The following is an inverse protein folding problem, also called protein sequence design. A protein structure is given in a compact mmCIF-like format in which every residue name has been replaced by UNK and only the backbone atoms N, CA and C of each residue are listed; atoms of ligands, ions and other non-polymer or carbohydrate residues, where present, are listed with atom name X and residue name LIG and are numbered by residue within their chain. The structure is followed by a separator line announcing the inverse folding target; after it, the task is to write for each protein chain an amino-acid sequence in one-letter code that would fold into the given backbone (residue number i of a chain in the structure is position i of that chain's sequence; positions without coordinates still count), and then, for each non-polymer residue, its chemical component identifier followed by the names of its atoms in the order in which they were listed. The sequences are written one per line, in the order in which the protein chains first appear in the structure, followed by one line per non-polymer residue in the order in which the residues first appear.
data_IF_094108147120
#
_entry.id   IF_094108147120
#
_cell.length_a   1.000
_cell.length_b   1.000
_cell.length_c   1.000
_cell.angle_alpha   90.00
_cell.angle_beta   90.00
_cell.angle_gamma   90.00
#
_symmetry.space_group_name_H-M   'P 1'
#
loop_
_entity.id
_entity.type
_entity.pdbx_description
1 polymer ?
#
# COMPACT_ATOMS: atom_id res chain seq x y z
N UNK A 1 -28.50 19.93 -32.49
CA UNK A 1 -28.62 20.41 -30.93
C UNK A 1 -28.68 19.65 -30.06
N UNK A 2 -27.49 19.88 -29.13
CA UNK A 2 -27.79 18.79 -28.02
C UNK A 2 -27.49 20.03 -26.88
N UNK A 3 -28.24 20.00 -25.48
CA UNK A 3 -28.32 20.35 -25.02
C UNK A 3 -27.28 21.07 -23.95
N UNK A 4 -26.46 22.40 -23.75
CA UNK A 4 -25.26 22.23 -22.37
C UNK A 4 -26.13 22.70 -21.26
N UNK A 5 -26.11 21.35 -20.43
CA UNK A 5 -26.24 21.36 -19.35
C UNK A 5 -25.79 21.92 -18.02
N UNK A 6 -24.91 23.40 -18.70
CA UNK A 6 -24.02 24.50 -17.62
C UNK A 6 -24.61 24.16 -16.12
N UNK A 7 -23.84 23.47 -15.42
CA UNK A 7 -23.92 24.21 -14.05
C UNK A 7 -23.38 25.45 -13.36
N UNK A 8 -24.58 26.16 -12.86
CA UNK A 8 -24.32 27.52 -12.77
C UNK A 8 -23.64 27.69 -11.60
N UNK A 9 -22.20 27.72 -11.52
CA UNK A 9 -21.73 27.76 -10.66
C UNK A 9 -21.55 29.37 -10.02
N UNK A 10 -21.97 29.94 -8.93
CA UNK A 10 -22.13 31.42 -7.92
C UNK A 10 -20.91 31.80 -7.98
N UNK A 11 -21.26 33.12 -8.80
CA UNK A 11 -19.06 33.44 -8.45
C UNK A 11 -18.82 33.90 -7.10
N UNK A 12 -17.84 33.45 -6.80
CA UNK A 12 -16.59 33.81 -5.76
C UNK A 12 -15.19 33.67 -6.46
N UNK A 13 -14.27 34.48 -6.39
CA UNK A 13 -13.02 34.68 -6.83
C UNK A 13 -12.13 33.29 -6.17
N UNK A 14 -11.48 32.66 -7.66
CA UNK A 14 -10.30 31.70 -7.25
C UNK A 14 -9.45 32.22 -6.28
N UNK A 15 -9.01 31.72 -5.13
CA UNK A 15 -8.14 31.87 -4.24
C UNK A 15 -6.93 31.32 -5.08
N UNK A 16 -5.76 32.20 -4.49
CA UNK A 16 -4.48 31.81 -4.71
C UNK A 16 -3.87 30.56 -3.84
N UNK A 17 -2.72 30.05 -4.30
CA UNK A 17 -1.85 28.96 -3.19
C UNK A 17 -1.70 29.59 -2.07
N UNK A 18 -1.60 30.81 -2.25
CA UNK A 18 -1.45 31.33 -0.03
C UNK A 18 -2.77 31.91 0.20
N UNK A 19 -3.87 32.20 -0.32
CA UNK A 19 -5.18 32.61 0.53
C UNK A 19 -5.92 31.53 0.95
N UNK A 20 -5.60 30.62 0.05
CA UNK A 20 -6.31 28.88 0.58
C UNK A 20 -5.15 28.38 1.03
N UNK A 21 -4.23 28.74 1.29
CA UNK A 21 -3.18 27.99 2.59
C UNK A 21 -3.44 28.68 3.94
N UNK A 22 -3.70 29.87 4.03
CA UNK A 22 -4.06 30.35 5.39
C UNK A 22 -5.43 30.03 5.97
N UNK A 23 -6.56 29.99 4.64
CA UNK A 23 -7.62 29.54 5.75
C UNK A 23 -7.78 28.21 6.27
N UNK A 24 -6.94 27.17 5.17
CA UNK A 24 -6.89 26.11 6.20
C UNK A 24 -6.00 25.63 7.02
N UNK A 25 -4.44 26.67 7.84
CA UNK A 25 -4.35 26.75 8.76
C UNK A 25 -5.15 27.84 9.65
N UNK A 26 -5.94 28.76 9.31
CA UNK A 26 -6.29 29.28 10.38
C UNK A 26 -7.78 28.25 11.06
N UNK A 27 -8.05 27.48 10.33
CA UNK A 27 -9.18 26.54 10.77
C UNK A 27 -8.28 25.41 11.43
N UNK A 28 -7.60 25.19 11.06
CA UNK A 28 -6.47 23.89 11.69
C UNK A 28 -6.47 24.33 13.22
N UNK A 29 -5.77 25.60 13.38
CA UNK A 29 -5.80 26.38 14.32
C UNK A 29 -6.48 26.39 15.38
N UNK A 30 -7.69 27.19 14.99
CA UNK A 30 -9.19 26.86 15.83
C UNK A 30 -9.58 25.45 16.16
N UNK A 31 -9.52 24.60 15.36
CA UNK A 31 -9.91 23.41 15.72
C UNK A 31 -8.70 22.76 16.77
N UNK A 32 -7.52 22.84 16.76
CA UNK A 32 -6.55 22.34 17.42
C UNK A 32 -6.81 23.09 19.13
N UNK A 33 -6.92 24.22 18.97
CA UNK A 33 -7.03 24.82 20.20
C UNK A 33 -8.69 24.70 21.01
N UNK A 34 -9.54 24.10 20.03
CA UNK A 34 -10.47 23.49 20.68
C UNK A 34 -10.26 22.16 21.28
N UNK A 35 -9.13 21.59 21.64
CA UNK A 35 -8.98 20.56 22.24
C UNK A 35 -8.41 20.75 23.92
N UNK A 36 -8.87 19.99 25.10
CA UNK A 36 -8.66 19.68 26.27
C UNK A 36 -7.93 19.04 26.23
N UNK A 37 -6.16 18.79 26.37
CA UNK A 37 -5.62 17.74 26.87
C UNK A 37 -4.73 17.58 28.14
N UNK A 38 -5.16 17.13 29.06
CA UNK A 38 -4.97 16.68 30.31
C UNK A 38 -3.70 15.18 30.21
N UNK A 39 -2.53 15.52 30.91
CA UNK A 39 -1.41 14.38 31.30
C UNK A 39 -1.83 12.88 31.24
N UNK A 40 -2.83 13.03 31.99
CA UNK A 40 -3.38 11.64 31.84
C UNK A 40 -4.07 10.96 31.06
N UNK A 41 -4.61 12.13 30.16
CA UNK A 41 -5.55 11.42 29.03
C UNK A 41 -4.75 11.07 27.75
N UNK A 42 -3.77 12.11 27.73
CA UNK A 42 -2.27 11.91 26.87
C UNK A 42 -2.06 10.83 26.99
N UNK A 43 -1.06 10.38 28.58
CA UNK A 43 -0.95 9.14 28.41
C UNK A 43 -1.61 8.15 28.22
N UNK A 44 -2.95 7.77 28.42
CA UNK A 44 -4.25 6.97 27.74
C UNK A 44 -4.24 6.78 26.46
N UNK A 45 -4.09 7.79 25.68
CA UNK A 45 -4.09 7.87 24.09
C UNK A 45 -2.88 7.34 23.67
N UNK A 46 -1.98 7.85 23.88
CA UNK A 46 -0.47 7.42 23.45
C UNK A 46 -0.46 5.69 23.93
N UNK A 47 -0.65 5.39 24.91
CA UNK A 47 -1.00 3.47 25.00
C UNK A 47 -1.92 2.66 24.29
N UNK A 48 -2.86 3.71 24.47
CA UNK A 48 -3.71 3.35 23.38
C UNK A 48 -3.41 2.81 21.27
N UNK A 49 -2.86 3.89 21.33
CA UNK A 49 -2.02 4.02 19.78
C UNK A 49 -0.48 2.59 20.20
N UNK A 50 -0.07 3.07 21.19
CA UNK A 50 0.78 1.94 21.02
C UNK A 50 0.64 0.46 21.14
N UNK A 51 -0.21 0.07 21.90
CA UNK A 51 -1.32 -1.42 21.83
C UNK A 51 -1.56 -1.77 20.29
N UNK A 52 -2.43 -0.66 19.71
CA UNK A 52 -2.59 -0.96 18.34
C UNK A 52 -1.67 -1.25 17.19
N UNK A 53 -0.01 -0.17 17.58
CA UNK A 53 0.68 -0.71 16.99
C UNK A 53 1.53 -2.11 16.52
N UNK A 54 1.13 -2.36 17.93
CA UNK A 54 1.66 -4.28 18.28
C UNK A 54 1.08 -4.82 17.60
N UNK A 55 -0.58 -4.40 17.67
CA UNK A 55 -1.93 -5.92 17.03
C UNK A 55 -1.33 -5.17 15.76
N UNK A 56 -1.14 -4.48 15.09
CA UNK A 56 -0.90 -4.22 13.55
C UNK A 56 0.54 -4.92 12.67
N UNK A 57 1.65 -4.98 13.66
CA UNK A 57 2.97 -5.04 13.29
C UNK A 57 2.92 -6.47 12.66
N UNK A 58 2.92 -6.86 11.10
CA UNK A 58 3.03 -8.01 10.35
C UNK A 58 3.73 -9.25 10.57
N UNK A 59 3.83 -10.55 11.50
CA UNK A 59 4.81 -11.29 11.77
C UNK A 59 5.78 -11.87 10.99
N UNK A 60 6.80 -12.58 11.16
CA UNK A 60 7.98 -12.81 10.70
C UNK A 60 7.42 -14.28 9.75
N UNK A 61 6.13 -14.81 10.12
CA UNK A 61 5.11 -16.00 9.46
C UNK A 61 4.43 -15.28 8.19
N UNK A 62 3.94 -14.00 8.87
CA UNK A 62 3.23 -13.04 7.73
C UNK A 62 4.02 -12.79 6.17
N UNK A 63 5.94 -12.06 6.95
CA UNK A 63 6.37 -12.12 5.98
C UNK A 63 7.17 -12.81 5.09
N UNK A 64 7.06 -13.96 5.69
CA UNK A 64 7.79 -15.99 5.26
C UNK A 64 7.07 -16.47 3.83
N UNK A 65 5.54 -16.25 5.04
CA UNK A 65 4.24 -16.65 4.12
C UNK A 65 4.45 -15.50 2.47
N UNK A 66 4.34 -14.40 2.63
CA UNK A 66 4.00 -13.41 1.33
C UNK A 66 5.53 -13.64 0.81
N UNK A 67 6.76 -14.08 1.27
CA UNK A 67 8.03 -14.26 0.17
C UNK A 67 8.04 -15.17 -0.53
N UNK A 68 7.32 -16.41 0.30
CA UNK A 68 7.34 -17.83 -0.59
C UNK A 68 6.06 -18.07 -1.68
N UNK A 69 5.06 -16.85 -1.46
CA UNK A 69 3.89 -16.60 -2.63
C UNK A 69 4.90 -15.70 -3.34
N UNK A 70 5.17 -15.12 -3.66
CA UNK A 70 6.47 -14.11 -4.78
C UNK A 70 7.40 -15.15 -5.36
N UNK A 71 8.27 -15.82 -5.10
CA UNK A 71 9.19 -16.48 -5.29
C UNK A 71 8.56 -18.11 -5.79
N UNK A 72 7.31 -18.65 -5.67
CA UNK A 72 6.72 -19.62 -5.84
C UNK A 72 5.61 -19.27 -7.15
N UNK A 73 5.16 -17.89 -7.39
CA UNK A 73 4.22 -16.87 -8.14
C UNK A 73 4.95 -17.12 -9.34
N UNK A 74 6.04 -16.34 -9.20
CA UNK A 74 7.32 -16.14 -10.52
C UNK A 74 7.71 -17.28 -11.29
N UNK A 75 8.05 -18.28 -10.17
CA UNK A 75 8.37 -19.36 -10.97
C UNK A 75 7.12 -20.48 -11.71
N UNK A 76 5.96 -20.12 -11.47
CA UNK A 76 4.56 -20.63 -12.09
C UNK A 76 4.30 -19.61 -13.04
N UNK A 77 4.44 -18.50 -13.07
CA UNK A 77 4.28 -17.79 -14.61
C UNK A 77 5.62 -18.27 -15.54
N UNK A 78 6.91 -18.03 -14.96
CA UNK A 78 7.64 -19.03 -16.45
C UNK A 78 7.55 -19.96 -16.15
N UNK A 79 7.02 -20.79 -16.26
CA UNK A 79 6.46 -22.26 -16.71
C UNK A 79 5.27 -21.82 -17.64
N UNK A 80 4.29 -20.78 -16.87
CA UNK A 80 2.65 -20.62 -18.24
C UNK A 80 3.22 -19.73 -19.22
N UNK A 81 4.46 -18.83 -19.01
CA UNK A 81 4.60 -18.23 -20.32
C UNK A 81 6.09 -18.20 -21.26
N UNK A 82 6.22 -18.69 -22.29
CA UNK A 82 7.35 -19.03 -23.00
C UNK A 82 8.05 -17.48 -23.51
N UNK A 83 8.84 -17.44 -22.35
CA UNK A 83 9.87 -15.88 -22.63
C UNK A 83 10.67 -15.64 -21.57
N UNK A 84 11.03 -14.56 -21.31
CA UNK A 84 11.86 -13.58 -20.15
C UNK A 84 10.81 -13.11 -19.68
N UNK A 85 9.67 -12.89 -18.90
CA UNK A 85 9.19 -13.08 -17.80
C UNK A 85 9.61 -12.93 -16.49
N UNK A 86 9.26 -11.70 -15.35
CA UNK A 86 9.63 -11.63 -13.84
C UNK A 86 8.04 -11.33 -13.25
N UNK A 87 7.88 -12.35 -12.07
CA UNK A 87 6.33 -11.68 -11.15
C UNK A 87 7.36 -10.53 -10.15
N UNK A 88 7.09 -9.22 -9.84
CA UNK A 88 7.56 -8.84 -8.70
C UNK A 88 6.62 -8.01 -7.39
N UNK A 89 6.49 -7.88 -6.42
CA UNK A 89 5.58 -7.50 -5.78
C UNK A 89 5.87 -6.19 -5.86
N UNK A 90 4.77 -5.33 -5.51
CA UNK A 90 4.77 -3.82 -5.49
C UNK A 90 3.84 -3.20 -3.76
N UNK A 91 3.03 -2.10 -4.21
CA UNK A 91 2.33 -1.64 -3.00
C UNK A 91 2.69 -1.87 -1.55
N UNK A 92 1.84 -2.51 -0.87
CA UNK A 92 1.49 -2.13 0.55
C UNK A 92 2.90 -3.35 1.11
N UNK A 93 3.52 -4.20 0.50
CA UNK A 93 4.78 -5.14 0.62
C UNK A 93 5.95 -4.49 1.17
N UNK A 94 5.83 -3.82 -0.52
CA UNK A 94 7.28 -3.49 -1.16
C UNK A 94 7.46 -2.22 -0.07
N UNK A 95 6.61 -1.29 0.15
CA UNK A 95 5.98 0.04 1.09
C UNK A 95 6.78 -0.58 2.73
N UNK A 96 6.34 -1.78 2.95
CA UNK A 96 6.46 -2.32 4.21
C UNK A 96 5.52 -1.62 5.12
N UNK A 97 4.39 -1.16 4.49
CA UNK A 97 2.93 -0.72 5.25
C UNK A 97 1.59 -1.87 5.43
N UNK A 98 2.30 -2.97 5.22
CA UNK A 98 1.24 -3.79 5.21
C UNK A 98 1.17 -4.73 6.54
N UNK A 99 -0.53 -4.97 6.55
CA UNK A 99 -0.80 -6.12 8.43
C UNK A 99 -0.87 -6.95 7.96
N UNK A 100 -1.22 -8.30 8.64
CA UNK A 100 -1.72 -9.20 8.66
C UNK A 100 -2.87 -9.63 7.75
N UNK A 101 -3.39 -8.46 7.57
CA UNK A 101 -5.09 -8.47 6.60
C UNK A 101 -4.85 -8.00 5.50
N UNK A 102 -3.52 -7.49 4.92
CA UNK A 102 -3.65 -6.66 3.60
C UNK A 102 -2.50 -7.54 3.11
N UNK A 103 -3.31 -7.72 1.03
CA UNK A 103 -3.44 -8.19 0.11
C UNK A 103 -1.95 -7.51 -0.19
N UNK A 104 -1.46 -8.71 -1.07
CA UNK A 104 -0.34 -9.55 -1.86
C UNK A 104 -0.52 -8.60 -2.97
N UNK A 105 0.45 -7.15 -3.75
CA UNK A 105 -0.06 -6.73 -4.86
C UNK A 105 1.01 -7.06 -6.06
N UNK A 106 0.74 -8.05 -6.94
CA UNK A 106 1.87 -8.48 -7.80
C UNK A 106 1.29 -8.01 -9.22
N UNK A 107 2.96 -7.72 -9.76
CA UNK A 107 2.95 -7.24 -11.27
C UNK A 107 4.02 -8.56 -12.46
N UNK A 108 3.70 -8.60 -13.16
CA UNK A 108 3.89 -9.45 -14.01
C UNK A 108 4.75 -8.71 -14.90
N UNK A 109 5.93 -8.41 -15.76
CA UNK A 109 7.02 -7.74 -16.40
C UNK A 109 7.46 -8.65 -17.48
N UNK A 110 7.27 -8.27 -18.73
CA UNK A 110 7.71 -9.07 -19.69
C UNK A 110 8.74 -8.32 -20.48
N UNK A 111 9.45 -9.01 -20.84
CA UNK A 111 11.06 -8.54 -21.35
C UNK A 111 10.98 -7.99 -22.86
N UNK A 112 10.59 -6.82 -23.15
CA UNK A 112 10.20 -5.88 -24.13
C UNK A 112 11.31 -4.92 -24.03
N UNK A 113 11.30 -4.28 -25.60
CA UNK A 113 11.78 -2.97 -25.55
C UNK A 113 9.98 -1.49 -25.66
N UNK A 114 9.88 -2.00 -25.77
CA UNK A 114 8.40 -1.29 -25.97
C UNK A 114 7.17 -1.66 -24.64
N UNK A 115 6.54 -0.36 -24.21
CA UNK A 115 5.48 -0.70 -23.27
C UNK A 115 4.16 -1.21 -23.40
N UNK A 116 3.93 -2.03 -22.71
CA UNK A 116 2.83 -3.04 -23.91
C UNK A 116 1.10 -2.50 -24.20
N UNK A 117 0.88 -3.12 -24.62
CA UNK A 117 -0.46 -2.32 -25.03
C UNK A 117 -1.71 -2.77 -24.21
N UNK A 118 -3.21 -2.14 -24.32
CA UNK A 118 -4.00 -2.69 -23.08
C UNK A 118 -4.02 -4.06 -23.70
N UNK A 119 -4.71 -4.41 -24.43
CA UNK A 119 -4.67 -5.62 -25.69
C UNK A 119 -3.63 -6.57 -25.26
N UNK A 120 -2.58 -6.47 -25.40
CA UNK A 120 -1.32 -7.16 -24.87
C UNK A 120 -1.39 -7.60 -23.18
N UNK A 121 -1.45 -6.21 -22.52
CA UNK A 121 -1.84 -6.33 -20.79
C UNK A 121 -2.74 -7.76 -21.01
N UNK A 122 -4.25 -7.70 -21.64
CA UNK A 122 -4.92 -8.45 -21.44
C UNK A 122 -5.14 -10.06 -21.68
N UNK A 123 -3.99 -10.25 -22.81
CA UNK A 123 -3.57 -11.47 -23.03
C UNK A 123 -2.91 -12.12 -22.23
N UNK A 124 -1.62 -11.49 -21.81
CA UNK A 124 -0.96 -12.30 -20.85
C UNK A 124 -1.63 -12.48 -19.81
N UNK A 125 -2.50 -11.72 -19.01
CA UNK A 125 -3.48 -11.30 -17.82
C UNK A 125 -4.23 -12.84 -17.84
N UNK A 126 -5.35 -13.18 -19.00
CA UNK A 126 -6.13 -13.93 -19.67
C UNK A 126 -5.28 -15.20 -19.53
N UNK A 127 -3.99 -15.74 -19.78
CA UNK A 127 -3.23 -16.73 -20.18
C UNK A 127 -2.64 -17.22 -18.33
N UNK A 128 -2.57 -16.04 -17.60
CA UNK A 128 -2.45 -16.72 -16.45
C UNK A 128 -3.40 -16.95 -15.64
N UNK A 129 -4.81 -15.88 -16.01
CA UNK A 129 -5.99 -16.83 -14.96
C UNK A 129 -6.50 -17.86 -15.86
N UNK A 130 -6.77 -18.28 -16.64
CA UNK A 130 -6.75 -19.72 -17.29
C UNK A 130 -5.81 -20.63 -16.94
N UNK A 131 -4.39 -20.39 -16.39
CA UNK A 131 -3.31 -21.45 -15.55
C UNK A 131 -3.79 -21.17 -14.72
N UNK A 132 -3.86 -20.47 -13.23
CA UNK A 132 -4.68 -20.51 -12.02
C UNK A 132 -5.60 -21.22 -11.53
N UNK A 133 -6.74 -20.83 -13.01
CA UNK A 133 -8.10 -21.91 -12.86
C UNK A 133 -7.76 -23.23 -13.14
N UNK A 134 -6.82 -23.83 -13.74
CA UNK A 134 -6.17 -25.07 -13.61
C UNK A 134 -6.09 -25.76 -12.30
N UNK A 135 -5.27 -24.92 -11.49
CA UNK A 135 -4.29 -25.19 -10.34
C UNK A 135 -5.66 -24.72 -8.83
N UNK A 136 -7.01 -25.12 -9.19
CA UNK A 136 -7.96 -24.89 -8.28
C UNK A 136 -7.54 -25.59 -7.12
N UNK A 137 -6.61 -26.54 -7.25
CA UNK A 137 -6.30 -26.86 -5.46
C UNK A 137 -5.18 -26.21 -4.69
N UNK A 138 -4.71 -25.04 -5.44
CA UNK A 138 -3.70 -24.30 -4.63
C UNK A 138 -4.30 -23.02 -4.92
N UNK A 139 -5.04 -22.33 -5.81
CA UNK A 139 -5.57 -21.15 -5.79
C UNK A 139 -7.09 -21.37 -6.03
N UNK A 140 -7.79 -19.77 -5.02
CA UNK A 140 -9.57 -19.83 -5.19
C UNK A 140 -9.80 -18.95 -5.42
N UNK A 141 -10.84 -18.49 -5.40
CA UNK A 141 -11.29 -17.01 -5.62
C UNK A 141 -10.88 -15.76 -6.71
N UNK A 142 -10.75 -16.86 -7.87
CA UNK A 142 -10.08 -16.38 -8.98
C UNK A 142 -11.32 -15.74 -9.97
N UNK A 143 -11.16 -13.79 -9.42
CA UNK A 143 -11.93 -12.65 -9.73
C UNK A 143 -11.19 -11.52 -10.98
N UNK A 144 -11.60 -11.90 -12.24
CA UNK A 144 -11.35 -11.24 -13.47
C UNK A 144 -11.62 -10.12 -13.19
N UNK A 145 -10.62 -8.58 -13.14
CA UNK A 145 -11.34 -7.53 -13.48
C UNK A 145 -10.28 -6.87 -14.27
N UNK A 146 -10.87 -7.53 -15.86
CA UNK A 146 -10.86 -6.65 -17.07
C UNK A 146 -10.79 -5.07 -17.52
N UNK A 147 -12.07 -4.55 -16.68
CA UNK A 147 -12.46 -3.30 -17.26
C UNK A 147 -12.19 -2.38 -16.32
N UNK A 148 -10.99 -2.40 -15.30
CA UNK A 148 -11.01 -1.55 -14.57
C UNK A 148 -9.60 -0.84 -15.48
N UNK A 149 -8.78 0.36 -15.01
CA UNK A 149 -8.18 0.96 -15.92
C UNK A 149 -7.12 0.37 -15.99
N UNK A 150 -6.51 -0.10 -14.59
CA UNK A 150 -5.04 -1.29 -14.94
C UNK A 150 -6.24 -2.56 -14.52
N UNK A 151 -6.08 -3.50 -15.38
CA UNK A 151 -6.45 -5.04 -15.29
C UNK A 151 -5.73 -5.55 -14.54
N UNK A 152 -6.47 -6.06 -13.51
CA UNK A 152 -5.94 -7.39 -12.60
C UNK A 152 -7.13 -8.59 -12.40
N UNK A 153 -6.39 -9.75 -11.85
CA UNK A 153 -6.94 -10.68 -11.43
C UNK A 153 -6.86 -10.78 -10.24
N UNK A 154 -7.87 -10.84 -9.32
CA UNK A 154 -7.56 -11.46 -7.76
C UNK A 154 -7.58 -12.90 -7.81
N UNK A 155 -6.99 -13.53 -6.72
CA UNK A 155 -7.25 -14.59 -6.39
C UNK A 155 -6.68 -14.38 -4.79
N UNK A 156 -6.73 -15.91 -4.34
CA UNK A 156 -6.31 -16.33 -3.05
C UNK A 156 -5.39 -17.62 -3.16
N UNK A 157 -4.07 -17.90 -2.32
CA UNK A 157 -3.12 -18.93 -2.23
C UNK A 157 -3.68 -19.61 -0.81
N UNK A 158 -4.52 -20.70 -1.49
CA UNK A 158 -5.33 -21.70 -0.50
C UNK A 158 -4.45 -22.11 1.08
N UNK A 159 -2.85 -22.03 0.57
CA UNK A 159 -1.98 -22.52 2.14
C UNK A 159 -2.09 -21.53 2.83
N UNK A 160 -1.85 -20.04 2.39
CA UNK A 160 -1.82 -19.27 3.31
C UNK A 160 -2.96 -18.14 3.33
N UNK A 161 -3.93 -18.35 2.90
CA UNK A 161 -5.08 -17.49 2.72
C UNK A 161 -4.92 -16.07 2.33
N UNK A 162 -3.75 -16.01 1.64
CA UNK A 162 -3.44 -14.33 1.25
C UNK A 162 -4.08 -13.76 0.17
N UNK A 163 -4.56 -13.02 0.13
CA UNK A 163 -5.55 -12.54 -1.47
C UNK A 163 -3.97 -11.77 -1.68
N UNK A 164 -4.67 -12.10 -3.79
CA UNK A 164 -3.41 -11.63 -4.63
C UNK A 164 -3.82 -10.90 -5.48
N UNK A 165 -3.03 -9.77 -6.14
CA UNK A 165 -4.04 -8.66 -6.95
C UNK A 165 -2.75 -9.11 -8.08
N UNK A 166 -2.86 -9.58 -9.03
CA UNK A 166 -1.83 -10.03 -9.87
C UNK A 166 -2.03 -8.87 -11.34
N UNK A 167 -1.67 -7.79 -11.39
CA UNK A 167 -1.57 -7.02 -13.29
C UNK A 167 -0.34 -7.47 -13.67
N UNK A 168 -0.19 -6.67 -14.87
CA UNK A 168 0.35 -6.96 -15.86
C UNK A 168 0.86 -5.28 -16.23
N UNK A 169 2.63 -5.47 -15.91
CA UNK A 169 3.08 -4.12 -16.39
C UNK A 169 3.22 -2.64 -16.16
N UNK A 170 2.41 -2.65 -14.49
CA UNK A 170 2.16 -2.19 -13.76
C UNK A 170 3.68 -1.10 -13.24
N UNK A 171 3.97 -0.40 -14.36
CA UNK A 171 5.63 0.20 -14.18
C UNK A 171 4.84 1.69 -12.81
N UNK A 172 3.54 2.10 -13.56
CA UNK A 172 2.83 3.29 -11.87
C UNK A 172 3.49 2.99 -10.61
N UNK A 173 2.88 1.91 -10.35
CA UNK A 173 2.74 1.01 -9.45
C UNK A 173 4.20 0.43 -8.51
N UNK A 174 5.18 0.06 -9.56
CA UNK A 174 6.61 -0.18 -8.78
C UNK A 174 7.21 1.10 -8.14
N UNK A 175 7.05 2.39 -9.43
CA UNK A 175 7.73 3.04 -9.32
C UNK A 175 7.36 4.52 -8.21
N UNK A 176 5.72 4.01 -7.27
CA UNK A 176 5.34 4.60 -6.62
C UNK A 176 5.57 4.04 -5.36
N UNK A 177 5.90 2.47 -5.10
CA UNK A 177 5.99 2.30 -4.30
C UNK A 177 7.35 2.45 -3.79
N UNK A 178 8.60 2.10 -4.91
CA UNK A 178 9.72 2.96 -4.40
C UNK A 178 9.86 4.02 -3.62
N UNK A 179 9.22 5.06 -4.04
CA UNK A 179 9.61 6.28 -3.97
C UNK A 179 8.53 6.31 -2.22
N UNK A 180 7.64 5.97 -1.71
CA UNK A 180 6.91 5.50 -1.02
C UNK A 180 7.98 4.39 -0.11
N UNK A 181 8.35 3.76 -0.42
CA UNK A 181 9.54 2.47 0.77
C UNK A 181 10.74 3.57 0.80
N UNK A 182 10.89 4.79 0.41
CA UNK A 182 12.49 5.37 0.66
C UNK A 182 11.93 5.74 1.97
N UNK A 183 10.88 6.97 1.88
CA UNK A 183 10.34 7.81 2.98
C UNK A 183 10.77 6.67 4.27
N UNK A 184 10.49 5.45 4.23
CA UNK A 184 10.36 4.93 5.55
C UNK A 184 12.21 4.69 6.21
N UNK A 185 12.92 5.19 5.04
CA UNK A 185 14.08 5.27 5.70
C UNK A 185 14.63 7.08 6.29
N UNK A 186 13.81 7.75 6.40
CA UNK A 186 14.36 9.61 6.75
C UNK A 186 13.85 9.91 7.99
N UNK A 187 12.77 9.52 8.41
CA UNK A 187 11.96 9.26 9.55
C UNK A 187 11.22 8.02 9.79
N UNK A 188 11.09 7.52 11.55
CA UNK A 188 10.44 5.92 11.51
C UNK A 188 9.29 6.23 11.70
N UNK A 189 9.01 7.43 12.09
CA UNK A 189 7.32 8.06 12.09
C UNK A 189 6.50 7.93 10.97
N UNK A 190 6.72 7.72 9.95
CA UNK A 190 6.26 7.60 8.82
C UNK A 190 5.20 6.12 8.64
N UNK A 191 5.95 5.52 8.73
CA UNK A 191 5.30 4.22 8.52
C UNK A 191 4.30 3.32 9.82
N UNK A 192 4.46 3.44 11.25
CA UNK A 192 3.31 3.53 12.47
C UNK A 192 2.35 4.27 11.79
N UNK A 193 2.54 5.46 11.48
CA UNK A 193 1.04 6.85 11.03
C UNK A 193 0.65 6.29 9.94
N UNK A 194 0.94 5.48 8.54
CA UNK A 194 0.65 4.47 7.67
C UNK A 194 -0.26 3.35 7.81
N UNK A 195 0.74 2.70 8.97
CA UNK A 195 -1.03 1.32 9.37
C UNK A 195 -1.83 1.87 10.58
N UNK A 196 -1.73 2.81 11.32
CA UNK A 196 -2.87 3.51 12.01
C UNK A 196 -3.86 3.82 11.41
N UNK A 197 -3.53 4.76 9.94
CA UNK A 197 -4.42 5.44 9.30
C UNK A 197 -5.01 4.47 8.16
N UNK A 198 -4.42 3.54 8.03
CA UNK A 198 -5.07 2.77 6.77
C UNK A 198 -6.23 1.47 7.49
N UNK A 199 -5.47 1.46 8.56
CA UNK A 199 -6.49 0.58 9.45
C UNK A 199 -7.69 0.50 10.26
N UNK A 200 -7.78 2.07 10.63
CA UNK A 200 -8.52 2.99 10.86
C UNK A 200 -9.86 3.00 9.61
N UNK A 201 -8.84 3.59 8.46
CA UNK A 201 -10.28 3.80 7.15
C UNK A 201 -10.52 2.57 6.45
N UNK A 202 -9.44 1.29 6.55
CA UNK A 202 -10.10 -0.06 6.46
C UNK A 202 -11.45 -0.59 7.48
N UNK A 203 -11.08 -0.16 8.84
CA UNK A 203 -12.49 -0.78 9.53
C UNK A 203 -13.59 0.24 10.04
N UNK A 204 -13.83 1.51 9.47
CA UNK A 204 -14.65 2.63 8.57
C UNK A 204 -14.98 1.93 7.29
N UNK A 205 -14.98 1.40 6.72
CA UNK A 205 -14.56 0.89 5.35
C UNK A 205 -15.09 1.89 4.06
N UNK A 206 -14.34 2.69 4.68
CA UNK A 206 -13.69 3.97 3.77
C UNK A 206 -12.25 4.18 2.77
N UNK A 207 -11.34 2.23 2.70
CA UNK A 207 -10.55 2.18 2.41
C UNK A 207 -10.91 1.59 0.85
N UNK A 208 -11.58 1.41 0.06
CA UNK A 208 -11.88 0.91 -1.16
C UNK A 208 -12.24 2.07 -2.11
N UNK A 209 -11.39 2.42 -3.39
CA UNK A 209 -11.64 3.10 -4.03
C UNK A 209 -12.62 2.62 -5.57
N UNK A 210 -12.70 0.94 -5.59
CA UNK A 210 -13.37 0.43 -6.52
C UNK A 210 -15.35 0.70 -5.57
N UNK A 211 -15.40 1.07 -4.37
CA UNK A 211 -16.51 0.70 -3.77
C UNK A 211 -17.08 2.45 -4.12
N UNK A 212 -16.36 3.59 -4.38
CA UNK A 212 -16.39 4.97 -4.10
C UNK A 212 -15.86 5.86 -3.49
N UNK A 213 -15.09 5.08 -2.18
CA UNK A 213 -14.00 5.93 -1.53
C UNK A 213 -12.50 5.59 -1.45
N UNK A 214 -11.97 5.90 -0.73
CA UNK A 214 -10.33 6.49 -0.39
C UNK A 214 -9.20 5.11 -0.70
N UNK A 215 -8.47 5.03 -1.60
CA UNK A 215 -7.61 3.74 -1.63
C UNK A 215 -6.35 4.26 -0.54
N UNK A 216 -5.89 3.38 -0.63
CA UNK A 216 -4.59 2.99 0.14
C UNK A 216 -3.39 3.77 0.17
N UNK A 217 -3.61 4.17 -1.38
CA UNK A 217 -2.23 4.81 -2.01
C UNK A 217 -2.50 6.84 -1.72
N UNK A 218 -3.82 7.11 -1.17
CA UNK A 218 -4.38 8.02 -0.94
C UNK A 218 -4.64 8.84 0.28
N UNK A 219 -4.57 7.59 1.32
CA UNK A 219 -4.24 7.37 2.70
C UNK A 219 -3.22 7.81 2.83
N UNK A 220 -1.99 6.98 2.10
CA UNK A 220 -0.79 7.16 2.46
C UNK A 220 0.05 8.82 1.82
N UNK A 221 -0.71 8.92 1.14
CA UNK A 221 -0.44 10.88 0.52
C UNK A 221 -0.69 11.83 1.40
N UNK A 222 -2.27 11.53 1.98
CA UNK A 222 -2.50 12.12 3.09
C UNK A 222 -1.51 12.27 3.98
N UNK A 223 -1.12 11.31 4.52
CA UNK A 223 -0.09 10.57 5.80
C UNK A 223 1.11 11.43 5.54
N UNK A 224 1.59 11.44 4.16
CA UNK A 224 2.77 11.68 4.00
C UNK A 224 2.68 13.58 3.70
N UNK A 225 1.46 14.32 3.74
CA UNK A 225 1.41 15.76 3.30
C UNK A 225 1.29 15.58 4.95
N UNK A 226 0.56 15.58 5.65
CA UNK A 226 0.45 15.70 7.29
C UNK A 226 1.67 15.90 7.64
N UNK A 227 2.67 14.99 7.71
CA UNK A 227 4.09 14.57 8.23
C UNK A 227 4.99 16.09 7.70
N UNK A 228 4.63 16.44 6.62
CA UNK A 228 5.28 17.54 5.24
C UNK A 228 4.62 18.80 5.84
N UNK A 229 3.67 18.82 6.58
CA UNK A 229 3.00 20.65 7.12
C UNK A 229 2.93 20.24 8.60
N UNK A 230 3.65 19.31 9.14
CA UNK A 230 3.47 19.36 10.77
C UNK A 230 4.83 20.58 10.86
N UNK A 231 4.68 21.43 12.55
CA UNK A 231 5.40 22.24 12.54
C UNK A 231 6.34 22.31 13.80
N UNK A 232 7.52 21.33 13.89
CA UNK A 232 8.29 21.50 12.56
C UNK A 232 7.70 20.38 11.79
N UNK A 233 8.62 20.28 10.86
CA UNK A 233 8.01 19.13 9.65
C UNK A 233 8.92 17.89 9.86
N UNK A 234 8.27 16.77 9.88
CA UNK A 234 8.80 15.39 9.80
C UNK A 234 9.43 15.01 8.66
N UNK A 235 8.49 14.94 7.14
CA UNK A 235 9.01 15.01 6.17
C UNK A 235 9.79 15.92 4.84
N UNK A 236 10.62 16.06 4.26
CA UNK A 236 10.81 16.97 3.42
C UNK A 236 9.53 16.84 2.10
N UNK A 237 9.49 17.82 0.95
CA UNK A 237 8.96 17.62 0.13
C UNK A 237 9.24 16.48 -0.86
N UNK A 238 8.74 16.16 -1.48
CA UNK A 238 8.81 14.96 -2.46
C UNK A 238 9.96 15.31 -3.81
N UNK A 239 9.72 16.79 -3.55
CA UNK A 239 10.68 17.52 -5.09
C UNK A 239 11.84 17.48 -4.73
N UNK A 240 12.24 17.21 -3.40
CA UNK A 240 13.47 17.52 -2.77
C UNK A 240 14.48 15.77 -3.27
N UNK A 241 13.24 14.59 -3.40
CA UNK A 241 13.97 12.76 -3.43
C UNK A 241 13.59 12.84 -4.53
N UNK A 242 12.87 13.47 -5.52
CA UNK A 242 12.15 12.96 -6.60
C UNK A 242 12.37 14.39 -7.96
N UNK A 243 13.09 15.22 -7.88
CA UNK A 243 12.63 16.31 -8.30
C UNK A 243 13.70 16.43 -9.49
N UNK A 244 13.43 15.89 -10.94
CA UNK A 244 14.71 16.24 -12.26
C UNK A 244 14.20 14.88 -12.67
N UNK A 245 13.86 13.76 -12.04
CA UNK A 245 13.75 12.16 -12.03
C UNK A 245 12.61 11.59 -13.02
N UNK A 246 12.84 10.87 -13.71
CA UNK A 246 11.41 10.13 -15.02
C UNK A 246 11.40 9.44 -13.83
N UNK A 247 10.32 9.06 -13.25
CA UNK A 247 9.83 8.04 -12.60
C UNK A 247 9.06 7.20 -13.33
N UNK A 248 9.38 7.23 -14.51
CA UNK A 248 8.87 6.12 -15.78
C UNK A 248 9.45 4.30 -15.89
N UNK A 249 10.59 4.90 -15.33
CA UNK A 249 11.56 3.86 -14.94
C UNK A 249 12.35 3.71 -13.98
N UNK A 250 11.85 2.97 -13.45
CA UNK A 250 12.08 2.91 -11.63
C UNK A 250 12.94 2.22 -11.63
N UNK A 251 13.75 1.39 -12.53
CA UNK A 251 15.26 0.75 -12.28
C UNK A 251 15.99 1.71 -12.27
N UNK A 252 16.35 2.81 -13.05
CA UNK A 252 17.27 3.37 -13.07
C UNK A 252 17.53 4.84 -11.96
N UNK A 253 15.59 4.85 -11.43
CA UNK A 253 15.32 6.07 -10.48
C UNK A 253 15.63 5.19 -8.80
N UNK A 254 15.64 4.19 -8.80
CA UNK A 254 15.76 3.64 -7.78
C UNK A 254 17.53 4.13 -7.07
N UNK A 255 18.29 4.15 -7.66
CA UNK A 255 19.83 3.94 -6.59
C UNK A 255 19.47 6.12 -6.57
N UNK A 256 19.28 6.68 -7.67
CA UNK A 256 19.19 8.31 -6.83
C UNK A 256 18.05 8.47 -5.87
N UNK A 257 16.65 7.87 -5.94
CA UNK A 257 16.00 7.86 -4.40
C UNK A 257 16.09 7.35 -3.49
N UNK A 258 16.95 6.44 -3.63
CA UNK A 258 17.43 6.04 -2.13
C UNK A 258 18.49 6.79 -1.39
N UNK A 259 19.33 6.85 -2.39
CA UNK A 259 21.04 7.91 -1.82
C UNK A 259 20.37 9.26 -1.21
N UNK A 260 19.20 10.17 -2.28
CA UNK A 260 18.67 11.42 -1.74
C UNK A 260 17.95 10.89 -0.79
N UNK A 261 16.79 9.86 -0.33
CA UNK A 261 16.46 10.01 0.59
C UNK A 261 17.54 9.55 2.09
N UNK A 262 18.18 8.58 1.95
CA UNK A 262 19.64 8.24 2.85
C UNK A 262 20.24 9.80 3.25
N UNK A 263 20.14 10.80 2.41
CA UNK A 263 20.89 12.36 2.68
C UNK A 263 19.74 12.94 3.80
N UNK A 264 18.36 12.43 3.35
CA UNK A 264 17.34 13.37 4.43
C UNK A 264 17.38 12.39 5.88
N UNK A 265 18.18 11.45 6.47
CA UNK A 265 17.82 10.85 7.62
C UNK A 265 17.81 11.55 8.69
N UNK A 266 16.70 11.42 9.54
CA UNK A 266 16.50 12.18 10.71
C UNK A 266 16.33 14.08 10.37
N UNK A 267 15.62 14.15 9.53
CA UNK A 267 15.07 15.68 8.81
C UNK A 267 14.10 15.95 9.56
N UNK A 268 13.15 15.08 10.30
CA UNK A 268 12.28 15.23 11.37
C UNK A 268 12.83 15.39 12.59
N UNK A 269 13.69 15.26 13.28
CA UNK A 269 14.67 15.56 14.53
C UNK A 269 14.27 16.35 15.32
N UNK A 270 13.75 17.19 14.81
CA UNK A 270 13.37 18.80 15.36
C UNK A 270 12.06 18.61 15.69
N UNK A 271 11.40 17.82 15.24
CA UNK A 271 9.71 17.43 15.77
C UNK A 271 10.10 16.63 16.32
N UNK A 272 9.46 17.11 17.67
CA UNK A 272 9.33 15.70 19.18
C UNK A 272 7.80 15.47 19.56
N UNK A 273 6.92 15.17 18.25
CA UNK A 273 5.71 14.53 17.84
C UNK A 273 5.73 13.01 18.64
N UNK A 274 4.95 11.97 19.34
CA UNK A 274 5.31 10.90 19.21
C UNK A 274 3.43 10.88 18.40
N UNK A 275 3.52 9.30 17.92
CA UNK A 275 3.02 8.85 16.67
C UNK A 275 1.08 9.00 17.22
N UNK A 276 1.25 9.58 18.53
CA UNK A 276 -0.25 9.57 19.20
C UNK A 276 -0.62 10.70 18.78
N UNK A 277 0.19 11.48 18.71
CA UNK A 277 0.10 13.14 18.71
C UNK A 277 -0.25 13.23 17.21
N UNK A 278 0.82 12.94 16.23
CA UNK A 278 0.85 12.38 14.92
C UNK A 278 -0.38 11.95 14.11
N UNK A 279 -0.70 11.13 14.61
CA UNK A 279 -2.23 10.32 14.39
C UNK A 279 -3.29 11.30 14.96
N UNK A 280 -3.75 11.81 16.02
CA UNK A 280 -4.34 12.64 16.23
C UNK A 280 -4.50 14.17 15.26
N UNK A 281 -3.34 14.76 15.49
CA UNK A 281 -3.60 16.13 14.28
C UNK A 281 -3.66 15.90 13.28
N UNK A 282 -3.11 14.54 12.42
CA UNK A 282 -3.97 14.05 11.03
C UNK A 282 -5.48 14.47 11.07
N UNK A 283 -6.69 13.93 11.75
CA UNK A 283 -7.44 14.15 12.03
C UNK A 283 -7.99 15.42 11.65
N UNK A 284 -7.43 16.31 13.08
CA UNK A 284 -7.42 17.63 13.07
C UNK A 284 -7.79 18.67 12.03
N UNK A 285 -6.69 17.83 11.19
CA UNK A 285 -6.34 19.04 9.34
C UNK A 285 -7.21 18.29 8.56
N UNK A 286 -7.79 17.11 8.55
CA UNK A 286 -8.45 16.51 7.23
C UNK A 286 -9.35 17.14 7.79
N UNK A 287 -10.42 17.02 8.62
CA UNK A 287 -11.42 17.69 9.36
C UNK A 287 -11.49 18.98 8.68
N UNK A 288 -10.51 19.64 9.29
CA UNK A 288 -10.94 21.24 9.23
C UNK A 288 -10.97 21.99 7.69
N UNK A 289 -11.22 21.41 6.64
CA UNK A 289 -10.52 21.87 5.20
C UNK A 289 -11.65 21.18 4.18
N UNK A 290 -12.99 20.58 5.43
CA UNK A 290 -13.95 20.01 4.10
C UNK A 290 -14.50 20.68 3.57
N UNK A 291 -14.92 22.21 3.60
CA UNK A 291 -15.46 23.34 2.92
C UNK A 291 -14.76 23.42 1.83
N UNK A 292 -13.17 23.78 1.79
CA UNK A 292 -12.24 23.99 1.12
C UNK A 292 -11.54 23.66 0.10
N UNK A 293 -12.46 21.98 -0.09
CA UNK A 293 -11.66 21.59 -0.93
C UNK A 293 -13.02 21.71 -2.35
N UNK A 294 -14.10 22.25 -1.93
CA UNK A 294 -14.89 22.88 -2.91
C UNK A 294 -14.55 24.24 -3.64
N UNK A 295 -13.50 25.20 -2.59
CA UNK A 295 -12.77 26.28 -3.00
C UNK A 295 -11.44 25.75 -3.75
N UNK A 296 -11.55 24.65 -4.36
CA UNK A 296 -9.99 24.38 -5.18
C UNK A 296 -8.87 23.92 -4.33
N UNK A 297 -8.72 23.49 -2.73
CA UNK A 297 -7.89 23.43 -2.15
C UNK A 297 -7.60 21.80 -2.56
N UNK A 298 -5.74 21.61 -2.68
CA UNK A 298 -5.00 20.46 -3.32
C UNK A 298 -4.33 20.45 -2.35
N UNK A 299 -4.11 18.68 -1.72
CA UNK A 299 -2.47 18.73 -1.05
C UNK A 299 -1.69 18.39 -2.07
N UNK A 300 -0.41 18.98 -1.71
CA UNK A 300 0.39 18.55 -2.68
C UNK A 300 1.69 18.32 -2.02
N UNK A 301 2.47 16.91 -2.13
CA UNK A 301 3.21 15.83 -1.09
C UNK A 301 4.29 16.42 -2.41
N UNK A 302 4.29 16.62 -3.86
CA UNK A 302 5.29 17.17 -4.42
C UNK A 302 5.76 18.55 -3.52
N UNK A 303 5.05 19.51 -3.38
CA UNK A 303 5.70 20.81 -2.86
C UNK A 303 5.58 20.98 -1.20
N UNK A 304 4.91 19.65 -0.48
CA UNK A 304 5.06 19.92 0.90
C UNK A 304 3.89 20.67 1.48
N UNK A 305 2.62 21.33 1.26
CA UNK A 305 2.05 22.47 0.91
C UNK A 305 0.75 22.56 0.70
N UNK A 306 -0.55 23.23 0.88
CA UNK A 306 -1.63 23.22 0.18
C UNK A 306 -0.98 24.36 -0.95
N UNK A 307 -1.94 23.87 -2.11
CA UNK A 307 -1.69 24.66 -3.18
C UNK A 307 -3.45 24.80 -3.93
N UNK A 308 -3.63 25.95 -4.93
CA UNK A 308 -4.90 25.99 -4.92
C UNK A 308 -4.84 25.10 -6.69
N UNK A 309 -6.10 24.33 -7.00
CA UNK A 309 -5.92 23.92 -8.57
C UNK A 309 -7.64 24.10 -9.25
N UNK A 310 -7.42 24.53 -10.51
CA UNK A 310 -8.72 24.83 -10.96
C UNK A 310 -8.68 24.55 -12.37
N UNK A 311 -10.37 24.69 -13.18
CA UNK A 311 -11.13 23.67 -12.71
C UNK A 311 -11.21 22.12 -13.21
N UNK A 312 -9.97 21.52 -14.25
CA UNK A 312 -10.29 20.58 -15.30
C UNK A 312 -9.16 19.54 -14.12
N UNK A 313 -8.77 19.91 -13.18
CA UNK A 313 -8.69 18.68 -11.68
C UNK A 313 -9.67 18.29 -10.99
N UNK A 314 -10.22 19.32 -10.74
CA UNK A 314 -11.21 18.99 -9.70
C UNK A 314 -12.51 17.87 -10.45
N UNK A 315 -12.01 16.80 -10.51
CA UNK A 315 -12.74 15.42 -11.07
C UNK A 315 -12.89 14.69 -9.37
N UNK A 316 -13.29 15.25 -8.27
CA UNK A 316 -13.65 14.54 -7.26
C UNK A 316 -14.31 15.28 -6.11
N UNK A 317 -14.48 14.72 -5.37
CA UNK A 317 -14.71 15.46 -3.84
C UNK A 317 -13.32 16.15 -3.13
N UNK A 318 -12.34 15.16 -3.14
CA UNK A 318 -11.07 15.40 -2.30
C UNK A 318 -10.39 15.51 -3.31
N UNK A 319 -8.89 16.41 -3.06
CA UNK A 319 -8.30 16.84 -4.39
C UNK A 319 -6.31 16.69 -3.75
N UNK A 320 -6.01 15.37 -3.94
CA UNK A 320 -4.66 15.39 -3.53
C UNK A 320 -4.11 15.16 -5.20
N UNK A 321 -3.03 15.75 -4.99
CA UNK A 321 -1.80 15.67 -5.96
C UNK A 321 -1.25 14.10 -6.27
N UNK A 322 -0.90 13.52 -7.33
CA UNK A 322 -0.30 12.21 -7.76
C UNK A 322 0.72 12.45 -7.81
N UNK A 323 2.19 12.16 -6.93
CA UNK A 323 3.59 12.79 -7.39
C UNK A 323 4.11 12.12 -8.31
N UNK A 324 3.63 11.21 -9.17
CA UNK A 324 3.64 10.39 -10.52
C UNK A 324 3.40 10.87 -11.74
N UNK A 325 2.33 11.59 -11.36
CA UNK A 325 1.81 12.22 -12.65
C UNK A 325 1.00 13.83 -11.92
N UNK A 326 1.35 15.22 -11.59
CA UNK A 326 0.69 15.91 -11.00
C UNK A 326 -0.15 16.02 -12.21
N UNK A 327 -0.84 16.00 -13.37
CA UNK A 327 -2.13 16.40 -14.06
C UNK A 327 -3.28 15.41 -12.86
N UNK A 328 -3.28 14.50 -12.42
CA UNK A 328 -3.88 13.46 -11.75
C UNK A 328 -4.01 13.63 -10.61
N UNK A 329 -5.70 14.29 -10.41
CA UNK A 329 -6.20 13.82 -8.90
C UNK A 329 -6.02 12.58 -8.50
N UNK A 330 -5.69 12.11 -7.73
CA UNK A 330 -5.27 10.81 -7.22
C UNK A 330 -6.37 9.96 -6.06
N UNK A 331 -7.27 11.00 -5.53
CA UNK A 331 -8.63 11.03 -5.01
C UNK A 331 -9.75 11.62 -5.77
N UNK A 332 -9.68 10.95 -7.17
CA UNK A 332 -10.88 11.06 -7.94
C UNK A 332 -11.57 9.92 -8.02
N UNK A 333 -11.77 9.09 -7.32
CA UNK A 333 -12.65 7.94 -6.89
C UNK A 333 -13.64 8.35 -5.65
N UNK A 334 -13.41 9.09 -5.28
CA UNK A 334 -14.31 10.10 -4.10
C UNK A 334 -15.77 10.48 -4.61
N UNK A 335 -16.30 9.74 -4.58
CA UNK A 335 -18.14 10.26 -5.35
C UNK A 335 -18.73 11.26 -3.59
N UNK A 336 -19.46 11.93 -4.23
CA UNK A 336 -20.56 12.52 -3.20
C UNK A 336 -20.85 12.15 -2.29
N UNK A 337 -21.57 11.14 -2.03
CA UNK A 337 -22.26 10.51 -0.91
C UNK A 337 -21.12 10.05 0.01
N UNK A 338 -19.86 9.14 -0.80
CA UNK A 338 -18.86 8.61 -0.16
C UNK A 338 -18.29 9.90 0.56
N UNK A 339 -17.74 10.81 0.15
CA UNK A 339 -17.39 11.78 0.60
C UNK A 339 -17.59 12.48 1.89
N UNK A 340 -19.24 12.80 1.79
CA UNK A 340 -20.29 13.05 3.47
C UNK A 340 -19.79 12.01 4.34
N UNK A 341 -19.66 10.42 4.07
CA UNK A 341 -19.42 9.28 4.97
C UNK A 341 -18.21 9.01 5.59
N UNK A 342 -16.83 9.51 4.55
CA UNK A 342 -15.40 9.71 4.99
C UNK A 342 -15.17 11.00 5.86
N UNK A 343 -16.16 11.81 5.48
CA UNK A 343 -16.13 13.07 6.55
C UNK A 343 -17.05 13.23 7.86
N UNK A 344 -17.82 11.91 8.00
CA UNK A 344 -18.60 11.86 9.04
C UNK A 344 -17.84 10.72 9.87
N UNK A 345 -17.07 10.27 9.64
CA UNK A 345 -15.93 9.16 10.10
C UNK A 345 -15.26 9.62 10.39
N UNK A 346 -14.38 11.19 10.00
CA UNK A 346 -13.36 11.55 10.49
C UNK A 346 -13.76 12.79 11.70
N UNK A 347 -15.09 13.22 11.56
CA UNK A 347 -15.13 14.19 12.62
C UNK A 347 -16.20 12.98 13.71
N UNK A 348 -16.66 12.60 13.82
CA UNK A 348 -16.72 11.49 14.81
C UNK A 348 -15.89 10.49 15.51
N UNK A 349 -14.42 10.58 15.07
CA UNK A 349 -13.03 10.46 15.59
C UNK A 349 -12.57 11.74 16.34
N UNK A 350 -12.32 13.09 15.22
CA UNK A 350 -12.09 13.64 16.11
C UNK A 350 -13.09 14.13 17.29
N UNK A 351 -14.43 13.90 17.47
CA UNK A 351 -15.17 14.01 18.41
C UNK A 351 -15.03 12.92 19.60
N UNK A 352 -14.32 11.73 19.47
CA UNK A 352 -14.22 10.81 20.18
C UNK A 352 -12.80 11.00 21.19
N UNK A 353 -11.81 11.64 20.27
CA UNK A 353 -10.46 12.54 20.40
C UNK A 353 -10.93 13.40 21.31
N UNK A 354 -12.30 14.14 21.57
CA UNK A 354 -12.05 15.33 22.68
C UNK A 354 -12.71 14.73 23.97
N UNK A 355 -13.74 13.55 23.96
CA UNK A 355 -13.78 12.86 24.62
C UNK A 355 -13.17 12.59 26.12
N UNK A 356 -13.06 12.25 27.22
CA UNK A 356 -12.36 11.40 28.11
C UNK A 356 -12.31 9.93 28.08
N UNK A 357 -10.91 9.26 27.97
CA UNK A 357 -10.88 7.61 27.48
C UNK A 357 -11.33 7.35 28.56
N UNK A 358 -12.63 6.32 29.30
CA UNK A 358 -13.08 6.11 30.47
C UNK A 358 -12.83 4.46 30.37
N UNK A 359 -13.13 3.53 28.95
CA UNK A 359 -13.06 2.69 28.93
C UNK A 359 -11.78 3.01 27.65
N UNK A 360 -10.61 1.96 27.81
CA UNK A 360 -9.82 1.54 26.52
C UNK A 360 -10.04 0.41 25.56
N UNK A 361 -10.67 -0.35 25.80
CA UNK A 361 -11.25 -1.19 24.95
C UNK A 361 -12.15 -0.73 23.80
N UNK A 362 -13.29 -0.09 24.14
CA UNK A 362 -14.00 0.78 23.60
C UNK A 362 -14.07 1.53 22.47
N UNK A 363 -12.43 2.48 23.57
CA UNK A 363 -11.67 3.62 22.50
C UNK A 363 -10.83 2.79 21.38
N UNK A 364 -9.94 1.53 21.65
CA UNK A 364 -9.09 0.82 20.62
C UNK A 364 -9.86 0.80 19.30
N UNK A 365 -11.34 0.01 19.70
CA UNK A 365 -12.24 -0.41 18.70
C UNK A 365 -12.85 0.81 17.83
N UNK A 366 -12.91 1.46 18.61
CA UNK A 366 -13.31 3.23 18.11
C UNK A 366 -12.72 3.32 16.52
N UNK A 367 -10.97 3.27 16.96
CA UNK A 367 -10.05 3.62 15.53
C UNK A 367 -9.87 2.55 15.04
N UNK A 368 -9.85 1.10 15.43
CA UNK A 368 -9.30 -0.35 14.48
C UNK A 368 -10.98 -1.52 14.60
N UNK A 369 -11.85 -1.11 15.11
CA UNK A 369 -12.99 -1.58 14.98
C UNK A 369 -12.63 -3.41 15.66
N UNK A 370 -13.90 -4.08 15.68
CA UNK A 370 -13.66 -5.18 16.18
C UNK A 370 -12.40 -6.35 15.97
N UNK A 371 -12.19 -6.10 14.35
CA UNK A 371 -11.11 -6.96 13.82
C UNK A 371 -9.28 -6.78 14.09
N UNK A 372 -9.55 -5.80 15.59
CA UNK A 372 -8.16 -6.01 15.89
C UNK A 372 -7.66 -6.98 16.97
N UNK A 373 -8.63 -7.70 17.74
CA UNK A 373 -8.97 -8.53 18.43
C UNK A 373 -7.92 -9.34 17.37
N UNK A 374 -6.88 -10.45 18.48
CA UNK A 374 -5.86 -11.20 18.04
C UNK A 374 -6.83 -12.74 17.80
N UNK A 375 -6.58 -12.96 16.26
CA UNK A 375 -7.08 -14.09 15.96
C UNK A 375 -7.06 -15.39 16.25
N UNK A 376 -7.96 -16.03 17.25
CA UNK A 376 -7.77 -17.00 17.57
C UNK A 376 -7.39 -18.65 16.61
N UNK A 377 -6.02 -18.69 16.78
CA UNK A 377 -5.03 -19.20 16.23
C UNK A 377 -6.39 -20.69 15.62
N UNK A 378 -7.26 -20.76 15.01
CA UNK A 378 -7.84 -22.29 14.03
C UNK A 378 -7.19 -23.57 14.61
N UNK A 379 -7.73 -24.04 15.20
CA UNK A 379 -7.16 -25.54 15.85
C UNK A 379 -6.26 -25.70 15.04
N UNK A 380 -5.36 -26.59 14.89
CA UNK A 380 -4.79 -27.07 13.73
C UNK A 380 -5.32 -28.22 13.05
N UNK A 381 -5.50 -27.74 11.77
CA UNK A 381 -6.24 -28.62 10.76
C UNK A 381 -5.82 -30.00 11.05
N UNK A 382 -6.36 -31.49 11.44
CA UNK A 382 -5.80 -32.64 11.50
C UNK A 382 -4.97 -33.18 10.34
N UNK A 383 -3.66 -33.11 10.42
CA UNK A 383 -2.59 -33.36 8.97
C UNK A 383 -3.56 -34.22 7.88
N UNK A 384 -3.77 -34.18 6.79
CA UNK A 384 -4.25 -35.48 5.95
C UNK A 384 -3.27 -36.30 6.43
N UNK A 385 -4.15 -37.26 6.41
CA UNK A 385 -3.66 -38.85 6.80
C UNK A 385 -3.03 -39.42 5.37
N UNK A 386 -1.94 -39.58 5.15
CA UNK A 386 -1.53 -40.15 4.04
C UNK A 386 -1.77 -41.79 4.03
N UNK A 387 -2.17 -42.63 3.54
CA UNK A 387 -2.43 -44.21 3.67
C UNK A 387 -0.97 -44.22 4.71
N UNK A 388 -0.42 -45.63 5.26
CA UNK A 388 0.32 -46.29 5.33
C UNK A 388 1.03 -47.14 4.34
N UNK A 389 2.42 -47.01 4.31
CA UNK A 389 2.91 -47.42 3.10
C UNK A 389 2.64 -48.59 2.95
N UNK A 390 2.18 -49.72 4.33
CA UNK A 390 2.06 -50.74 3.99
C UNK A 390 0.22 -51.53 3.79
N UNK A 391 -0.33 -50.52 3.68
CA UNK A 391 -1.63 -50.33 2.59
C UNK A 391 -2.16 -50.16 1.38
N UNK A 392 -0.50 -50.27 0.45
CA UNK A 392 -0.63 -50.21 -0.89
C UNK A 392 -0.32 -51.82 -1.44
N UNK A 393 -1.39 -52.89 -1.93
CA UNK A 393 -1.12 -53.84 -2.20
C UNK A 393 0.04 -53.69 -3.70
N UNK A 394 0.69 -54.47 -4.11
CA UNK A 394 1.30 -54.46 -5.13
C UNK A 394 1.12 -55.14 -6.41
N UNK A 395 0.63 -53.99 -7.61
CA UNK A 395 0.31 -54.47 -8.58
C UNK A 395 1.30 -54.69 -9.69
N UNK A 396 1.61 -55.93 -10.03
CA UNK A 396 2.50 -56.05 -11.39
C UNK A 396 1.75 -55.36 -12.75
N UNK A 397 2.87 -55.21 -13.78
CA UNK A 397 3.87 -55.13 -14.20
C UNK A 397 4.23 -54.45 -15.49
N UNK A 398 5.89 -53.78 -15.48
CA UNK A 398 6.43 -54.24 -16.77
C UNK A 398 7.96 -54.63 -17.05
N UNK A 399 8.75 -54.96 -17.73
CA UNK A 399 10.22 -55.40 -17.32
C UNK A 399 11.19 -54.17 -17.56
N UNK A 400 12.46 -54.88 -16.76
CA UNK A 400 14.01 -54.20 -16.79
C UNK A 400 14.17 -54.63 -18.13
N UNK A 401 15.13 -53.52 -18.86
CA UNK A 401 16.47 -53.90 -19.69
C UNK A 401 17.05 -52.25 -19.32
N UNK A 402 18.96 -52.33 -19.24
CA UNK A 402 19.65 -53.30 -19.41
C UNK A 402 20.76 -53.05 -18.20
N UNK A 403 21.84 -53.53 -18.22
CA UNK A 403 22.68 -53.58 -17.03
C UNK A 403 23.76 -53.03 -17.82
N UNK A 404 24.66 -52.19 -16.52
CA UNK A 404 25.48 -51.86 -16.72
C UNK A 404 26.25 -51.67 -15.09
N UNK A 405 27.20 -52.57 -15.11
CA UNK A 405 28.25 -52.83 -13.74
C UNK A 405 29.50 -52.52 -13.83
N UNK A 406 30.00 -52.03 -12.51
CA UNK A 406 31.14 -51.15 -12.04
C UNK A 406 32.62 -51.75 -12.32
N UNK A 407 33.73 -50.85 -11.98
CA UNK A 407 34.63 -51.24 -11.63
C UNK A 407 35.19 -49.94 -10.45
N UNK A 408 36.59 -50.28 -9.65
CA UNK A 408 36.93 -48.99 -8.60
C UNK A 408 38.00 -49.21 -8.91
N UNK A 409 38.63 -47.97 -7.78
CA UNK A 409 39.46 -46.93 -8.53
C UNK A 409 40.94 -47.18 -7.49
N UNK A 410 42.04 -46.15 -7.62
CA UNK A 410 43.31 -46.51 -7.06
C UNK A 410 44.07 -44.98 -6.96
N UNK A 411 44.46 -44.46 -5.90
CA UNK A 411 45.91 -44.48 -5.84
C UNK A 411 46.70 -43.44 -6.99
N UNK A 412 47.08 -42.11 -6.47
CA UNK A 412 48.06 -41.38 -7.47
C UNK A 412 49.31 -41.50 -6.40
N UNK A 413 50.58 -40.11 -6.51
CA UNK A 413 50.68 -39.34 -7.49
C UNK A 413 51.46 -39.51 -8.40
N UNK A 414 52.47 -39.16 -8.48
CA UNK A 414 53.61 -38.03 -7.67
C UNK A 414 54.43 -36.65 -8.59
N UNK A 415 54.97 -35.61 -7.96
CA UNK A 415 55.45 -34.84 -7.99
C UNK A 415 56.62 -34.63 -8.96
N UNK A 416 56.26 -33.18 -10.01
CA UNK A 416 57.40 -32.47 -10.13
C UNK A 416 57.52 -30.97 -10.58
N UNK A 417 58.17 -30.51 -9.88
CA UNK A 417 58.13 -28.89 -9.96
C UNK A 417 59.08 -28.54 -11.09
N UNK A 418 58.88 -27.52 -12.05
CA UNK A 418 59.34 -26.27 -12.43
C UNK A 418 58.53 -25.07 -12.35
N UNK A 419 58.91 -23.64 -12.27
CA UNK A 419 59.67 -23.09 -12.68
C UNK A 419 60.10 -22.64 -13.89
N UNK A 420 59.21 -21.63 -14.42
CA UNK A 420 59.94 -20.59 -15.03
C UNK A 420 58.96 -19.61 -14.73
#
# INVERSE_FOLDING_TARGET
MLGSSGGHWPGNGFFSSGEIRKKAQDVEELVNASFSWTAQKEIRFSRAIEEILGDLEPSQEDRDARAAIVASFDSFVKQTLSGSSVVAPFGSYVTNTFTCDSDLDLSLYVNRMNPLSREEKLYFLKRVTTSLQAMHARYDQIQPIYKATVPVVKFVDRKTGIQCDLSVDNKDGASKSLVLAALSSIDKRFRPLCLLLKKWAKSHEINDASAGTLSSYVITLLAIFHLQTCSPPVLPPLSMIIGGLDLRDASYCSGFISARAKAFQGFGARNMDRISELFRTFFVKITAVKALWQEGLCASTYHAQWISKWPSFHNGCICVEDFYDPSRNAAKAVTPKDFEYIYQCLENSVDAFRRPITDMESFKKMIVGDGCMPKVTPPPRPEPRFPDPRDIRPSLAVPLLLQGRPHRPALGPPNRRFCE
#
